data_IF_916781778782
#
_entry.id   IF_916781778782
#
_cell.length_a   1.000
_cell.length_b   1.000
_cell.length_c   1.000
_cell.angle_alpha   90.00
_cell.angle_beta   90.00
_cell.angle_gamma   90.00
#
_symmetry.space_group_name_H-M   'P 1'
#
loop_
_entity.id
_entity.type
_entity.pdbx_description
1 polymer ?
#
# COMPACT_ATOMS: atom_id res chain seq x y z
N UNK A 1 33.35 -39.08 23.23
CA UNK A 1 31.86 -39.55 24.14
C UNK A 1 30.85 -38.09 24.64
N UNK A 2 30.61 -37.79 23.29
CA UNK A 2 29.11 -36.90 23.59
C UNK A 2 28.09 -37.56 23.60
N UNK A 3 27.06 -37.37 24.42
CA UNK A 3 25.65 -37.02 23.57
C UNK A 3 25.08 -35.91 24.24
N UNK A 4 24.48 -34.67 23.31
CA UNK A 4 23.65 -34.68 22.25
C UNK A 4 22.04 -34.58 22.79
N UNK A 5 21.34 -33.56 22.98
CA UNK A 5 20.08 -33.69 23.40
C UNK A 5 19.45 -32.60 22.63
N UNK A 6 19.25 -32.97 20.80
CA UNK A 6 18.74 -32.69 20.61
C UNK A 6 17.03 -32.90 20.59
N UNK A 7 16.66 -31.53 21.04
CA UNK A 7 15.08 -31.41 21.55
C UNK A 7 14.05 -31.41 19.54
N UNK A 8 12.97 -32.74 19.86
CA UNK A 8 12.39 -33.12 18.29
C UNK A 8 11.78 -32.00 17.65
N UNK A 9 11.99 -31.67 16.20
CA UNK A 9 10.76 -30.90 15.65
C UNK A 9 9.48 -31.34 15.76
N UNK A 10 8.65 -30.34 16.56
CA UNK A 10 7.09 -30.76 15.55
C UNK A 10 6.68 -30.46 14.45
N UNK A 11 7.08 -31.52 13.57
CA UNK A 11 5.90 -31.59 12.67
C UNK A 11 4.78 -30.95 12.80
N UNK A 12 4.23 -29.80 12.44
CA UNK A 12 2.99 -28.87 12.24
C UNK A 12 2.58 -29.47 11.01
N UNK A 13 1.93 -30.88 10.90
CA UNK A 13 0.91 -31.63 9.63
C UNK A 13 -0.14 -30.00 9.70
N UNK A 14 0.24 -29.28 9.03
CA UNK A 14 -1.61 -28.60 8.72
C UNK A 14 -2.30 -29.37 7.63
N UNK A 15 -3.14 -30.24 8.47
CA UNK A 15 -4.10 -30.93 7.19
C UNK A 15 -5.12 -29.55 6.96
N UNK A 16 -4.90 -29.58 5.85
CA UNK A 16 -6.04 -28.65 5.24
C UNK A 16 -7.20 -28.19 5.47
N UNK A 17 -8.27 -28.23 6.33
CA UNK A 17 -9.80 -28.27 6.66
C UNK A 17 -9.56 -27.47 5.75
N UNK A 18 -10.99 -28.75 4.83
CA UNK A 18 -11.92 -27.66 3.96
C UNK A 18 -13.09 -26.82 4.16
N UNK A 19 -12.60 -25.65 4.36
CA UNK A 19 -13.67 -24.57 5.05
C UNK A 19 -14.03 -23.71 3.94
N UNK A 20 -14.93 -23.14 4.06
CA UNK A 20 -15.46 -22.66 3.10
C UNK A 20 -15.69 -21.03 3.93
N UNK A 21 -14.93 -19.77 3.65
CA UNK A 21 -15.15 -18.81 3.42
C UNK A 21 -15.94 -17.74 3.11
N UNK A 22 -17.00 -17.54 3.57
CA UNK A 22 -18.02 -16.81 3.55
C UNK A 22 -18.46 -15.07 3.76
N UNK A 23 -18.47 -14.25 2.77
CA UNK A 23 -18.43 -12.52 3.12
C UNK A 23 -20.25 -12.24 3.65
N UNK A 24 -20.13 -12.48 4.85
CA UNK A 24 -21.53 -11.64 5.11
C UNK A 24 -21.57 -10.63 5.53
N UNK A 25 -23.10 -9.85 5.00
CA UNK A 25 -23.30 -8.28 5.47
C UNK A 25 -24.15 -8.20 6.76
N UNK A 26 -24.18 -8.30 7.85
CA UNK A 26 -25.00 -7.72 8.79
C UNK A 26 -26.07 -6.52 8.58
N UNK A 27 -27.50 -6.84 9.49
CA UNK A 27 -28.32 -5.94 9.46
C UNK A 27 -28.16 -4.66 9.55
N UNK A 28 -26.92 -4.06 10.61
CA UNK A 28 -26.42 -3.13 11.31
C UNK A 28 -25.03 -2.40 9.83
N UNK A 29 -25.38 -2.71 9.02
CA UNK A 29 -24.50 -2.58 7.54
C UNK A 29 -22.56 -3.36 8.35
N UNK A 30 -22.85 -3.93 9.28
CA UNK A 30 -20.98 -4.56 9.28
C UNK A 30 -21.33 -5.21 8.28
N UNK A 31 -19.77 -5.95 8.26
CA UNK A 31 -19.27 -6.78 6.77
C UNK A 31 -18.01 -7.66 7.79
N UNK A 32 -18.48 -8.69 7.68
CA UNK A 32 -17.87 -9.70 8.29
C UNK A 32 -17.83 -11.12 7.34
N UNK A 33 -16.28 -12.19 7.87
CA UNK A 33 -16.20 -13.45 7.22
C UNK A 33 -16.78 -14.17 8.25
N UNK A 34 -17.23 -15.29 7.31
CA UNK A 34 -17.65 -16.80 8.22
C UNK A 34 -17.14 -18.19 7.99
N UNK A 35 -16.31 -18.29 8.78
CA UNK A 35 -15.52 -19.84 8.16
C UNK A 35 -16.82 -20.94 8.42
N UNK A 36 -17.17 -22.26 7.58
CA UNK A 36 -17.69 -22.80 7.49
C UNK A 36 -17.14 -23.94 7.75
N UNK A 37 -17.45 -24.98 8.26
CA UNK A 37 -17.34 -26.56 7.92
C UNK A 37 -17.63 -27.00 6.46
N UNK A 38 -17.62 -28.16 5.71
CA UNK A 38 -18.16 -28.65 4.82
C UNK A 38 -19.54 -29.16 4.88
N UNK A 39 -20.08 -28.99 6.19
CA UNK A 39 -21.26 -29.28 6.56
C UNK A 39 -22.22 -27.74 6.38
N UNK A 40 -21.87 -26.61 6.77
CA UNK A 40 -22.62 -25.56 6.90
C UNK A 40 -22.36 -25.07 8.36
N UNK A 41 -21.96 -25.76 8.92
CA UNK A 41 -21.85 -24.94 10.46
C UNK A 41 -20.72 -23.92 10.71
N UNK A 42 -20.76 -23.03 11.02
CA UNK A 42 -20.10 -21.85 11.49
C UNK A 42 -18.98 -22.67 12.57
N UNK A 43 -17.76 -22.38 12.62
CA UNK A 43 -16.65 -22.34 13.55
C UNK A 43 -16.28 -21.70 13.88
N UNK A 44 -16.80 -20.00 13.32
CA UNK A 44 -15.84 -18.80 13.86
C UNK A 44 -15.97 -17.70 12.81
N UNK A 45 -16.52 -16.57 13.35
CA UNK A 45 -16.26 -15.36 12.03
C UNK A 45 -15.36 -13.98 12.57
N UNK A 46 -15.00 -13.34 11.76
CA UNK A 46 -13.99 -12.43 11.77
C UNK A 46 -14.81 -10.51 10.78
N UNK A 47 -14.56 -9.83 11.75
CA UNK A 47 -15.21 -8.38 11.52
C UNK A 47 -14.39 -7.30 11.62
N UNK A 48 -14.18 -6.66 10.58
CA UNK A 48 -13.35 -5.50 10.62
C UNK A 48 -13.49 -4.55 11.17
N UNK A 49 -15.12 -3.71 11.82
CA UNK A 49 -14.89 -3.27 12.79
C UNK A 49 -14.27 -3.57 14.34
N UNK A 50 -14.65 -4.82 14.65
CA UNK A 50 -14.40 -4.71 16.02
C UNK A 50 -13.12 -5.75 16.56
N UNK A 51 -12.38 -6.37 15.39
CA UNK A 51 -10.93 -6.81 15.19
C UNK A 51 -9.61 -6.24 14.65
N UNK A 52 -10.28 -5.36 13.38
CA UNK A 52 -8.97 -4.86 12.62
C UNK A 52 -8.27 -3.45 13.67
N UNK A 53 -9.55 -3.16 14.52
CA UNK A 53 -9.10 -1.29 15.07
C UNK A 53 -7.85 -2.13 16.52
N UNK A 54 -8.20 -3.17 16.47
CA UNK A 54 -6.52 -4.14 17.24
C UNK A 54 -5.16 -4.03 16.74
N UNK A 55 -5.27 -4.42 14.61
CA UNK A 55 -4.29 -4.79 14.34
C UNK A 55 -3.22 -3.76 14.18
N UNK A 56 -3.18 -2.53 13.77
CA UNK A 56 -2.45 -1.33 14.14
C UNK A 56 -2.19 -0.38 14.91
N UNK A 57 -2.62 -0.82 16.49
CA UNK A 57 -1.80 -0.53 17.66
C UNK A 57 -2.04 -1.16 18.18
N UNK A 58 -1.77 -2.78 18.75
CA UNK A 58 -1.38 -3.92 19.36
C UNK A 58 -0.04 -3.90 19.38
N UNK A 59 1.06 -4.28 20.56
CA UNK A 59 2.13 -4.92 21.25
C UNK A 59 2.23 -6.21 20.30
N UNK A 60 3.41 -6.56 19.66
CA UNK A 60 3.80 -8.09 18.74
C UNK A 60 3.76 -8.97 19.45
N UNK A 61 3.87 -8.58 21.20
CA UNK A 61 3.66 -9.73 21.47
C UNK A 61 1.82 -10.42 22.12
N UNK A 62 1.04 -9.25 22.04
CA UNK A 62 -0.19 -9.56 22.05
C UNK A 62 -0.89 -10.11 20.38
N UNK A 63 -0.16 -9.96 19.66
CA UNK A 63 -1.36 -10.80 18.64
C UNK A 63 -0.30 -11.82 18.35
N UNK A 64 0.61 -12.33 18.67
CA UNK A 64 2.12 -13.22 18.77
C UNK A 64 0.87 -14.34 19.51
N UNK A 65 0.48 -13.98 20.67
CA UNK A 65 -0.78 -14.95 21.63
C UNK A 65 -1.80 -15.05 21.04
N UNK A 66 -2.10 -14.48 20.30
CA UNK A 66 -3.46 -14.59 19.91
C UNK A 66 -3.37 -15.22 18.74
N UNK A 67 -2.48 -15.01 18.02
CA UNK A 67 -2.33 -16.33 16.80
C UNK A 67 -1.92 -17.68 17.22
N UNK A 68 -1.35 -17.33 18.24
CA UNK A 68 -1.42 -19.16 18.71
C UNK A 68 -2.32 -19.68 19.35
N UNK A 69 -3.20 -18.81 19.53
CA UNK A 69 -4.27 -19.27 20.07
C UNK A 69 -5.82 -19.74 19.17
N UNK A 70 -5.05 -19.36 17.70
CA UNK A 70 -6.33 -19.40 16.70
C UNK A 70 -6.12 -20.65 16.23
N UNK A 71 -7.75 -21.99 15.96
CA UNK A 71 -7.59 -22.78 15.35
C UNK A 71 -7.37 -22.62 13.49
N UNK A 72 -6.56 -23.45 13.77
CA UNK A 72 -6.01 -23.82 11.98
C UNK A 72 -6.95 -23.31 11.45
N UNK A 73 -8.56 -24.46 11.06
CA UNK A 73 -9.73 -23.73 10.07
C UNK A 73 -9.93 -22.35 10.12
N UNK A 74 -9.85 -21.50 11.34
CA UNK A 74 -10.10 -20.49 10.94
C UNK A 74 -9.20 -19.34 10.32
N UNK A 75 -7.92 -19.91 10.11
CA UNK A 75 -6.28 -19.06 9.45
C UNK A 75 -6.95 -18.29 7.73
N UNK A 76 -8.12 -19.58 7.01
CA UNK A 76 -8.40 -18.72 5.90
C UNK A 76 -9.13 -17.56 5.91
N UNK A 77 -9.86 -17.43 6.77
CA UNK A 77 -11.07 -16.58 7.40
C UNK A 77 -10.47 -15.22 7.43
N UNK A 78 -8.94 -15.21 9.12
CA UNK A 78 -8.37 -14.25 8.62
C UNK A 78 -7.64 -13.77 7.76
N UNK A 79 -7.08 -14.39 6.76
CA UNK A 79 -6.42 -14.46 5.46
C UNK A 79 -6.95 -13.59 4.79
N UNK A 80 -8.65 -13.69 4.75
CA UNK A 80 -9.09 -12.76 3.97
C UNK A 80 -9.35 -11.41 4.35
N UNK A 81 -10.50 -11.21 5.95
CA UNK A 81 -10.34 -10.14 6.20
C UNK A 81 -8.76 -9.20 5.98
N UNK A 82 -7.49 -9.64 5.99
CA UNK A 82 -5.94 -9.34 6.44
C UNK A 82 -6.21 -9.20 4.53
N UNK A 83 -6.85 -9.59 3.59
CA UNK A 83 -6.83 -9.33 2.25
C UNK A 83 -7.00 -8.09 2.14
N UNK A 84 -8.80 -7.91 2.51
CA UNK A 84 -9.74 -7.03 2.17
C UNK A 84 -8.94 -5.57 2.77
N UNK A 85 -8.71 -5.57 4.41
CA UNK A 85 -7.85 -4.70 4.92
C UNK A 85 -6.71 -4.12 4.02
N UNK A 86 -5.73 -4.93 3.39
CA UNK A 86 -4.81 -4.74 2.88
C UNK A 86 -5.00 -4.39 1.66
N UNK A 87 -5.82 -4.52 0.66
CA UNK A 87 -6.79 -3.79 -0.38
C UNK A 87 -7.55 -2.34 -0.24
N UNK A 88 -7.88 -2.03 0.74
CA UNK A 88 -8.58 -1.04 1.32
C UNK A 88 -7.68 0.21 1.67
N UNK A 89 -6.26 -0.57 2.34
CA UNK A 89 -5.59 0.34 2.76
C UNK A 89 -4.69 0.85 1.36
N UNK A 90 -4.31 0.22 0.37
CA UNK A 90 -3.66 0.48 -1.22
C UNK A 90 -4.20 1.32 -1.26
N UNK A 91 -5.83 1.12 -1.57
CA UNK A 91 -6.60 2.21 -2.35
C UNK A 91 -6.53 3.97 -1.92
N UNK A 92 -6.63 3.49 -0.38
CA UNK A 92 -6.60 4.95 0.49
C UNK A 92 -5.34 5.55 0.17
N UNK A 93 -4.51 5.01 0.25
CA UNK A 93 -2.77 5.44 0.09
C UNK A 93 -2.88 5.59 -1.66
N UNK A 94 -3.62 5.23 -2.16
CA UNK A 94 -3.09 5.72 -3.99
C UNK A 94 -3.87 6.74 -4.06
N UNK A 95 -5.16 6.74 -3.35
CA UNK A 95 -6.27 8.31 -3.80
C UNK A 95 -5.40 9.55 -2.66
N UNK A 96 -4.71 8.84 -1.88
CA UNK A 96 -3.85 10.53 -1.28
C UNK A 96 -2.88 10.99 -1.85
N UNK A 97 -1.52 9.45 -2.53
CA UNK A 97 -1.00 10.23 -3.51
C UNK A 97 -1.34 11.22 -4.60
N UNK A 98 -2.91 10.37 -5.18
CA UNK A 98 -3.39 11.34 -6.08
C UNK A 98 -3.86 12.78 -5.75
N UNK A 99 -4.78 13.27 -4.49
CA UNK A 99 -4.60 14.16 -4.06
C UNK A 99 -3.35 14.59 -3.87
N UNK A 100 -2.44 14.86 -3.58
CA UNK A 100 -1.17 15.15 -2.79
C UNK A 100 -0.52 15.61 -4.23
N UNK A 101 -0.66 14.76 -5.54
CA UNK A 101 -0.07 14.98 -6.79
C UNK A 101 -0.59 15.86 -7.78
N UNK A 102 -2.08 16.08 -7.90
CA UNK A 102 -3.12 17.09 -8.06
C UNK A 102 -2.56 18.51 -7.31
N UNK A 103 -2.29 18.56 -6.06
CA UNK A 103 -1.63 19.61 -5.40
C UNK A 103 -0.53 20.38 -5.65
N UNK A 104 0.51 19.48 -6.25
CA UNK A 104 1.63 20.26 -6.61
C UNK A 104 1.57 20.21 -7.96
N UNK A 105 0.49 19.44 -9.13
CA UNK A 105 1.23 19.57 -10.71
C UNK A 105 0.84 20.99 -10.77
N UNK A 106 0.30 22.12 -10.79
CA UNK A 106 0.22 23.29 -11.05
C UNK A 106 1.28 24.16 -10.39
N UNK A 107 1.57 24.11 -9.46
CA UNK A 107 3.57 24.62 -8.69
C UNK A 107 4.53 24.15 -8.80
N UNK A 108 4.25 23.23 -9.60
CA UNK A 108 5.58 22.54 -10.32
C UNK A 108 5.31 23.15 -11.82
N UNK A 109 4.59 23.31 -12.65
CA UNK A 109 4.59 23.73 -13.71
C UNK A 109 5.04 25.24 -13.77
N UNK A 110 4.61 26.23 -13.05
CA UNK A 110 4.55 27.48 -12.46
C UNK A 110 6.04 27.31 -12.09
N UNK A 111 6.66 26.65 -11.28
CA UNK A 111 8.38 26.80 -11.30
C UNK A 111 9.32 26.67 -12.51
N UNK A 112 8.90 25.95 -13.40
CA UNK A 112 9.55 25.51 -14.57
C UNK A 112 8.69 26.92 -15.37
N UNK A 113 8.22 27.68 -15.27
CA UNK A 113 7.55 29.11 -16.34
C UNK A 113 6.89 28.32 -17.10
N UNK A 114 6.34 27.19 -16.97
CA UNK A 114 5.81 26.48 -18.06
C UNK A 114 3.97 26.25 -18.10
N UNK A 115 3.48 26.05 -19.04
CA UNK A 115 1.75 25.72 -18.87
C UNK A 115 1.90 24.20 -18.61
N UNK A 116 0.64 23.99 -18.37
CA UNK A 116 0.13 22.72 -17.87
C UNK A 116 0.22 21.88 -19.14
N UNK A 117 0.09 21.95 -20.65
CA UNK A 117 0.03 21.32 -21.83
C UNK A 117 1.20 21.24 -22.53
N UNK A 118 2.31 22.07 -21.93
CA UNK A 118 3.83 21.77 -22.54
C UNK A 118 4.27 20.77 -22.96
N UNK A 119 4.74 20.37 -23.93
CA UNK A 119 5.46 19.16 -24.43
C UNK A 119 6.60 18.96 -23.62
N UNK A 120 7.04 17.04 -23.89
CA UNK A 120 7.77 16.79 -22.85
C UNK A 120 9.14 17.45 -23.03
N UNK A 121 9.45 17.75 -24.19
CA UNK A 121 10.79 18.65 -24.93
C UNK A 121 10.57 20.17 -24.56
N UNK A 122 9.86 20.20 -24.10
CA UNK A 122 9.38 21.88 -23.60
C UNK A 122 9.79 21.81 -21.89
N UNK A 123 9.44 20.37 -21.28
CA UNK A 123 9.89 20.07 -19.90
C UNK A 123 11.09 20.07 -19.78
N UNK A 124 12.00 19.17 -20.90
CA UNK A 124 13.05 18.77 -20.18
C UNK A 124 14.54 20.21 -20.65
N UNK A 125 13.80 21.31 -21.72
CA UNK A 125 14.69 22.15 -21.67
C UNK A 125 14.49 23.13 -20.79
N UNK A 126 13.39 23.18 -20.40
CA UNK A 126 13.41 24.06 -19.25
C UNK A 126 13.98 23.46 -18.07
N UNK A 127 13.79 21.83 -17.65
CA UNK A 127 14.89 21.62 -16.67
C UNK A 127 15.75 21.81 -16.74
N UNK A 128 16.58 21.85 -18.06
CA UNK A 128 18.03 21.99 -18.12
C UNK A 128 18.35 23.48 -17.85
N UNK A 129 17.68 24.54 -18.40
CA UNK A 129 17.79 26.25 -17.91
C UNK A 129 17.87 26.28 -16.59
N UNK A 130 16.92 25.45 -16.04
CA UNK A 130 16.90 25.86 -14.15
C UNK A 130 17.85 24.86 -13.39
N UNK A 131 18.43 23.81 -13.85
CA UNK A 131 19.62 23.30 -13.26
C UNK A 131 20.96 24.21 -13.96
N UNK A 132 21.40 24.51 -14.54
CA UNK A 132 22.18 25.42 -14.81
C UNK A 132 21.97 26.16 -14.42
N UNK A 133 21.49 27.10 -13.69
CA UNK A 133 21.21 28.71 -12.99
C UNK A 133 21.09 27.83 -11.28
N UNK A 134 21.08 26.35 -10.98
CA UNK A 134 20.98 26.42 -9.67
C UNK A 134 21.85 24.99 -9.11
N UNK A 135 23.00 25.14 -9.93
CA UNK A 135 23.86 24.11 -10.13
C UNK A 135 24.72 24.36 -8.64
N UNK A 136 24.79 23.76 -7.70
CA UNK A 136 25.54 23.96 -6.53
C UNK A 136 27.28 23.91 -7.27
N UNK A 137 28.01 23.93 -7.67
CA UNK A 137 29.25 24.01 -8.36
C UNK A 137 29.44 25.18 -8.98
N UNK A 138 28.18 26.02 -9.31
CA UNK A 138 28.22 27.43 -9.99
C UNK A 138 27.76 28.42 -8.28
N UNK A 139 27.92 28.36 -7.75
CA UNK A 139 27.39 28.62 -6.21
C UNK A 139 25.92 28.57 -5.84
N UNK A 140 25.27 27.53 -6.48
CA UNK A 140 23.96 27.61 -6.32
C UNK A 140 23.36 26.58 -5.07
N UNK A 141 21.88 26.71 -4.26
CA UNK A 141 21.19 25.66 -3.46
C UNK A 141 21.37 24.37 -3.40
N UNK A 142 22.24 23.79 -3.24
CA UNK A 142 22.22 22.22 -2.96
C UNK A 142 20.58 21.97 -2.70
N UNK A 143 20.33 22.48 -1.39
CA UNK A 143 18.28 21.91 -1.11
C UNK A 143 17.79 22.88 -2.01
N UNK A 144 17.81 23.21 -2.80
CA UNK A 144 17.26 24.07 -3.87
C UNK A 144 17.31 22.96 -5.34
N UNK A 145 18.66 22.51 -5.28
CA UNK A 145 18.33 21.86 -6.40
C UNK A 145 18.18 20.59 -6.43
N UNK A 146 18.16 19.95 -5.19
CA UNK A 146 17.03 18.72 -4.79
C UNK A 146 15.90 18.53 -4.80
N UNK A 147 15.35 19.73 -3.96
CA UNK A 147 13.76 19.73 -4.42
C UNK A 147 13.19 20.36 -5.70
N UNK A 148 14.20 20.89 -6.80
CA UNK A 148 13.95 21.15 -8.12
C UNK A 148 13.71 19.75 -9.13
N UNK A 149 14.91 19.26 -8.78
CA UNK A 149 15.28 17.27 -9.35
C UNK A 149 13.80 16.95 -8.99
N UNK A 150 13.04 16.94 -7.39
CA UNK A 150 11.94 15.89 -7.13
C UNK A 150 10.32 16.49 -7.90
N UNK A 151 10.81 18.22 -7.78
CA UNK A 151 9.61 18.41 -8.67
C UNK A 151 9.87 18.21 -10.26
N UNK A 152 10.75 17.83 -11.10
CA UNK A 152 10.72 17.35 -12.32
C UNK A 152 10.71 16.05 -12.41
N UNK A 153 10.81 15.18 -11.34
CA UNK A 153 10.53 13.55 -11.54
C UNK A 153 8.78 13.35 -11.02
N UNK A 154 8.77 14.24 -10.16
CA UNK A 154 6.94 14.07 -9.91
C UNK A 154 6.07 14.02 -11.41
N UNK A 155 6.90 15.58 -12.22
CA UNK A 155 6.18 15.82 -13.51
C UNK A 155 6.17 14.87 -14.63
N UNK A 156 7.38 14.70 -14.34
CA UNK A 156 7.56 13.05 -15.31
C UNK A 156 6.86 11.87 -15.19
N UNK A 157 6.87 11.40 -13.89
CA UNK A 157 5.99 10.11 -13.07
C UNK A 157 4.47 10.68 -13.44
N UNK A 158 3.74 12.25 -13.63
CA UNK A 158 2.60 12.29 -13.63
C UNK A 158 2.18 12.16 -15.22
N UNK A 159 3.24 12.70 -16.24
CA UNK A 159 2.86 12.37 -17.37
C UNK A 159 3.27 11.30 -18.04
N UNK A 160 3.88 10.41 -17.40
CA UNK A 160 3.81 9.08 -18.05
C UNK A 160 2.61 8.46 -17.54
N UNK A 161 2.02 8.35 -16.43
CA UNK A 161 0.74 7.87 -16.05
C UNK A 161 -0.16 8.73 -17.03
N UNK A 162 -0.60 10.12 -16.81
CA UNK A 162 -1.76 10.08 -17.96
C UNK A 162 -2.01 10.02 -19.46
N UNK A 163 -0.28 9.21 -19.93
CA UNK A 163 -0.47 8.52 -21.24
C UNK A 163 0.29 10.04 -22.32
N UNK A 164 0.42 9.52 -23.38
CA UNK A 164 1.08 10.44 -24.08
C UNK A 164 -0.22 11.74 -24.93
N UNK A 165 0.10 13.14 -24.42
CA UNK A 165 -0.91 13.96 -25.30
C UNK A 165 -1.49 13.43 -26.57
N UNK A 166 -2.80 13.32 -26.88
CA UNK A 166 -2.97 13.01 -28.06
C UNK A 166 -2.44 14.19 -29.26
N UNK A 167 -2.00 13.32 -30.04
CA UNK A 167 -0.78 14.30 -31.21
C UNK A 167 -2.03 15.05 -31.99
N UNK A 168 -2.67 16.08 -31.68
CA UNK A 168 -3.46 16.48 -32.58
C UNK A 168 -3.01 16.63 -33.78
N UNK A 169 -3.03 16.90 -34.84
CA UNK A 169 -2.86 17.06 -35.89
C UNK A 169 -3.78 17.62 -36.92
#
# INVERSE_FOLDING_TARGET
PEPSSAAPGADATCTAADVVVTKVFGADGSEYFVVCDPAGKELGSFDAKRQLDFELGAQPALIRRWLGGLPAPLLPGLLALLGEATEASGKRLAEARERRDAMHSPEDYLFFGLAPDCSDQELERAYRRVCARLHPDKGGDEAAFAAMRQRYERMKSLRARAGPPRADA
#
